data_IF_872165742558
#
_entry.id   IF_872165742558
#
_cell.length_a   1.000
_cell.length_b   1.000
_cell.length_c   1.000
_cell.angle_alpha   90.00
_cell.angle_beta   90.00
_cell.angle_gamma   90.00
#
_symmetry.space_group_name_H-M   'P 1'
#
loop_
_entity.id
_entity.type
_entity.pdbx_description
1 polymer ?
#
# COMPACT_ATOMS: atom_id res chain seq x y z
N UNK A 1 -21.38 2.83 -22.22
CA UNK A 1 -20.06 1.78 -21.84
C UNK A 1 -19.19 2.08 -21.01
N UNK A 2 -17.93 3.22 -21.01
CA UNK A 2 -16.77 3.18 -20.14
C UNK A 2 -17.46 3.34 -19.03
N UNK A 3 -18.38 3.98 -18.21
CA UNK A 3 -19.16 4.01 -17.05
C UNK A 3 -19.46 2.87 -16.31
N UNK A 4 -20.16 2.15 -17.19
CA UNK A 4 -20.63 1.02 -16.30
C UNK A 4 -19.87 -0.38 -16.46
N UNK A 5 -18.55 -0.40 -17.37
CA UNK A 5 -17.32 -1.17 -17.00
C UNK A 5 -16.22 -0.76 -15.89
N UNK A 6 -16.23 0.82 -15.48
CA UNK A 6 -15.74 1.09 -14.10
C UNK A 6 -16.39 0.74 -12.92
N UNK A 7 -17.56 0.58 -13.33
CA UNK A 7 -18.10 0.13 -12.20
C UNK A 7 -18.07 -1.01 -11.77
N UNK A 8 -18.29 -2.29 -12.84
CA UNK A 8 -18.37 -3.73 -12.68
C UNK A 8 -16.87 -3.95 -11.64
N UNK A 9 -15.50 -3.35 -12.54
CA UNK A 9 -14.48 -3.48 -11.86
C UNK A 9 -14.50 -3.09 -10.45
N UNK A 10 -14.97 -1.88 -10.06
CA UNK A 10 -15.05 -1.67 -8.72
C UNK A 10 -15.68 -2.40 -7.80
N UNK A 11 -17.19 -2.90 -8.12
CA UNK A 11 -17.80 -4.15 -7.30
C UNK A 11 -16.72 -4.85 -7.43
N UNK A 12 -16.44 -5.50 -8.13
CA UNK A 12 -15.33 -6.79 -8.25
C UNK A 12 -14.18 -6.88 -7.25
N UNK A 13 -13.81 -5.35 -7.20
CA UNK A 13 -12.83 -5.15 -6.01
C UNK A 13 -13.50 -5.43 -4.95
N UNK A 14 -14.15 -4.60 -4.69
CA UNK A 14 -14.81 -4.53 -3.24
C UNK A 14 -15.13 -6.21 -2.58
N UNK A 15 -15.48 -6.67 -3.56
CA UNK A 15 -16.14 -8.16 -3.23
C UNK A 15 -14.83 -8.93 -3.13
N UNK A 16 -13.55 -8.42 -3.34
CA UNK A 16 -12.40 -9.28 -3.18
C UNK A 16 -12.22 -9.08 -1.36
N UNK A 17 -12.17 -7.82 -1.35
CA UNK A 17 -11.99 -6.99 -0.54
C UNK A 17 -12.88 -7.51 0.91
N UNK A 18 -14.32 -8.00 0.78
CA UNK A 18 -15.13 -8.95 1.80
C UNK A 18 -15.03 -10.42 1.94
N UNK A 19 -13.60 -10.92 0.73
CA UNK A 19 -13.21 -12.35 1.40
C UNK A 19 -14.50 -13.09 0.46
N UNK A 20 -15.22 -12.52 -0.29
CA UNK A 20 -16.66 -13.64 -1.81
C UNK A 20 -15.88 -13.23 -2.69
N UNK A 21 -14.61 -13.06 -2.95
CA UNK A 21 -13.98 -13.54 -4.28
C UNK A 21 -13.49 -15.01 -4.62
N UNK A 22 -13.12 -15.58 -4.21
CA UNK A 22 -12.69 -16.63 -3.57
C UNK A 22 -13.31 -17.67 -2.37
N UNK A 23 -12.71 -18.98 -2.72
CA UNK A 23 -13.13 -19.50 -1.89
C UNK A 23 -12.61 -19.91 -0.69
N UNK A 24 -12.88 -19.92 0.63
CA UNK A 24 -11.91 -20.31 1.97
C UNK A 24 -11.63 -21.62 1.80
N UNK A 25 -10.16 -21.67 2.06
CA UNK A 25 -10.24 -22.93 2.48
C UNK A 25 -9.71 -23.81 3.64
N UNK A 26 -10.51 -24.36 4.06
CA UNK A 26 -10.30 -24.46 5.59
C UNK A 26 -8.55 -25.25 6.18
N UNK A 27 -8.13 -25.75 5.31
CA UNK A 27 -6.96 -26.13 5.32
C UNK A 27 -5.52 -25.07 5.10
N UNK A 28 -6.15 -24.07 4.67
CA UNK A 28 -4.63 -22.93 5.17
C UNK A 28 -4.30 -22.77 6.36
N UNK A 29 -3.43 -22.21 6.50
CA UNK A 29 -2.76 -21.69 7.79
C UNK A 29 -3.80 -20.50 7.98
N UNK A 30 -3.96 -20.10 9.27
CA UNK A 30 -4.10 -19.17 9.77
C UNK A 30 -3.59 -17.95 9.72
N UNK A 31 -4.78 -16.67 9.49
CA UNK A 31 -3.92 -15.08 9.43
C UNK A 31 -2.67 -15.52 10.67
N UNK A 32 -3.21 -15.28 12.03
CA UNK A 32 -2.48 -15.60 12.70
C UNK A 32 -0.82 -15.62 12.60
N UNK A 33 -0.75 -17.01 11.78
CA UNK A 33 0.80 -17.07 11.39
C UNK A 33 1.40 -15.99 10.29
N UNK A 34 0.39 -15.69 9.79
CA UNK A 34 1.30 -14.31 8.72
C UNK A 34 1.86 -12.99 9.95
N UNK A 35 0.64 -12.74 11.30
CA UNK A 35 0.90 -12.09 11.61
C UNK A 35 2.26 -12.34 12.99
N UNK A 36 1.94 -13.25 13.56
CA UNK A 36 3.39 -14.17 13.77
C UNK A 36 5.12 -13.60 12.82
N UNK A 37 5.02 -14.17 11.67
CA UNK A 37 5.90 -13.54 10.99
C UNK A 37 6.08 -12.17 10.85
N UNK A 38 5.34 -11.34 10.85
CA UNK A 38 5.45 -9.83 10.63
C UNK A 38 6.14 -9.66 12.15
N UNK A 39 5.68 -10.16 13.33
CA UNK A 39 6.11 -9.77 14.83
C UNK A 39 7.23 -9.90 14.85
N UNK A 40 7.96 -11.41 14.07
CA UNK A 40 9.20 -11.86 14.47
C UNK A 40 10.00 -10.90 13.31
N UNK A 41 9.92 -10.77 12.15
CA UNK A 41 10.65 -9.62 11.19
C UNK A 41 10.96 -8.31 11.83
N UNK A 42 9.38 -7.48 12.54
CA UNK A 42 10.14 -6.63 13.48
C UNK A 42 10.89 -6.45 14.47
N UNK A 43 10.66 -7.81 15.16
CA UNK A 43 11.49 -7.40 16.29
C UNK A 43 13.12 -7.76 15.78
N UNK A 44 13.28 -8.79 14.79
CA UNK A 44 14.85 -8.41 14.39
C UNK A 44 15.02 -7.48 13.77
N UNK A 45 14.29 -6.30 12.86
CA UNK A 45 14.35 -4.96 12.69
C UNK A 45 14.53 -4.07 13.52
N UNK A 46 14.02 -4.03 14.74
CA UNK A 46 14.19 -3.58 15.84
C UNK A 46 15.78 -3.99 16.88
N UNK A 47 15.99 -5.12 17.06
CA UNK A 47 17.19 -5.62 17.72
C UNK A 47 18.32 -5.06 16.41
N UNK A 48 18.16 -4.77 15.11
CA UNK A 48 19.34 -4.26 14.12
C UNK A 48 19.14 -2.36 14.03
N UNK A 49 18.30 -1.56 14.84
CA UNK A 49 17.91 -0.70 14.79
C UNK A 49 17.50 0.00 13.96
N UNK A 50 16.87 -0.56 13.11
CA UNK A 50 15.83 -0.34 11.56
C UNK A 50 14.97 0.30 12.03
N UNK A 51 13.94 0.11 13.17
CA UNK A 51 12.82 0.43 13.43
C UNK A 51 12.57 1.03 14.92
N UNK A 52 11.80 1.69 15.46
CA UNK A 52 11.28 1.90 16.69
C UNK A 52 10.47 1.04 17.55
N UNK A 53 10.70 0.82 19.06
CA UNK A 53 9.98 0.67 19.72
C UNK A 53 8.47 0.71 19.66
N UNK A 54 8.21 1.99 18.93
CA UNK A 54 6.86 2.52 19.04
C UNK A 54 6.47 1.37 17.39
N UNK A 55 7.34 1.26 16.60
CA UNK A 55 6.82 0.28 15.42
C UNK A 55 6.84 -1.18 15.69
N UNK A 56 6.77 -2.12 16.64
CA UNK A 56 7.21 -3.17 17.37
C UNK A 56 5.48 -3.38 17.13
N UNK A 57 4.83 -3.09 17.45
CA UNK A 57 3.00 -2.92 18.04
C UNK A 57 2.36 -3.40 16.37
N UNK A 58 1.56 -4.41 16.23
CA UNK A 58 0.11 -4.59 15.32
C UNK A 58 -0.89 -4.41 16.09
N UNK A 59 -1.36 -3.53 15.47
CA UNK A 59 -3.10 -2.72 15.90
C UNK A 59 -3.86 -3.57 14.81
N UNK A 60 -4.36 -5.11 15.20
CA UNK A 60 -5.52 -5.51 15.14
C UNK A 60 -7.03 -4.47 15.32
N UNK A 61 -7.74 -4.50 14.13
CA UNK A 61 -8.95 -3.56 14.97
C UNK A 61 -10.20 -4.48 14.99
N UNK A 62 -10.70 -4.45 15.79
CA UNK A 62 -11.90 -5.50 16.56
C UNK A 62 -13.26 -4.67 16.48
N UNK A 63 -14.15 -5.20 16.35
CA UNK A 63 -15.81 -4.51 16.80
C UNK A 63 -15.98 -4.44 18.31
N UNK A 64 -16.23 -4.20 19.41
CA UNK A 64 -16.76 -4.40 20.57
C UNK A 64 -17.84 -4.52 20.49
N UNK A 65 -18.41 -5.13 21.57
CA UNK A 65 -20.03 -5.26 22.43
C UNK A 65 -21.57 -4.49 22.23
N UNK A 66 -20.35 -3.09 21.87
CA UNK A 66 -21.08 -2.01 22.15
C UNK A 66 -21.39 -1.40 20.20
N UNK A 67 -20.81 -2.20 19.51
CA UNK A 67 -20.69 -1.96 18.31
C UNK A 67 -19.71 -1.13 17.74
N UNK A 68 -18.65 -0.36 18.60
CA UNK A 68 -17.58 0.41 18.33
C UNK A 68 -16.49 -0.60 18.31
N UNK A 69 -15.36 0.78 17.23
CA UNK A 69 -13.93 -0.45 16.89
C UNK A 69 -12.84 -0.07 17.44
N UNK A 70 -12.07 -0.94 17.85
CA UNK A 70 -11.11 -1.06 19.09
C UNK A 70 -9.99 -1.56 18.30
N UNK A 71 -8.61 -0.64 17.97
CA UNK A 71 -7.59 -1.38 18.48
C UNK A 71 -7.13 -1.74 19.46
N UNK A 72 -5.74 -2.25 19.33
CA UNK A 72 -5.33 -2.70 20.62
C UNK A 72 -5.54 -2.43 21.92
N UNK A 73 -5.42 -1.11 22.06
CA UNK A 73 -5.63 -0.39 23.14
C UNK A 73 -6.61 1.27 23.52
N UNK A 74 -7.57 1.60 22.73
CA UNK A 74 -8.16 2.22 22.21
C UNK A 74 -9.11 2.41 21.47
N UNK A 75 -10.30 3.07 21.47
CA UNK A 75 -11.33 3.38 20.43
C UNK A 75 -10.57 3.77 19.16
N UNK A 76 -10.42 3.07 18.05
CA UNK A 76 -10.10 3.81 16.93
C UNK A 76 -11.07 4.28 16.28
N UNK A 77 -10.81 5.72 15.72
CA UNK A 77 -10.91 7.04 14.57
C UNK A 77 -10.99 5.82 13.61
N UNK A 78 -10.65 5.14 12.85
CA UNK A 78 -10.81 4.68 11.88
C UNK A 78 -11.61 2.89 11.94
N UNK A 79 -12.53 3.61 10.82
CA UNK A 79 -13.59 2.41 11.06
C UNK A 79 -13.90 1.74 9.86
N UNK A 80 -13.55 0.09 9.47
CA UNK A 80 -13.52 -0.88 8.84
C UNK A 80 -14.79 -0.90 7.61
N UNK A 81 -14.40 -0.67 6.17
CA UNK A 81 -15.26 -0.35 5.07
C UNK A 81 -16.19 -0.98 4.69
N UNK A 82 -15.79 -2.52 5.19
CA UNK A 82 -16.64 -3.70 5.02
C UNK A 82 -16.87 -4.96 5.71
N UNK A 83 -17.64 -5.70 6.40
CA UNK A 83 -17.56 -6.54 7.09
C UNK A 83 -16.45 -7.35 6.04
N UNK A 84 -15.67 -8.58 6.99
CA UNK A 84 -14.64 -9.15 6.24
C UNK A 84 -15.57 -10.61 7.11
N UNK A 85 -14.41 -11.81 6.65
CA UNK A 85 -14.64 -13.43 7.30
C UNK A 85 -13.85 -13.26 8.55
N UNK A 86 -14.85 -14.08 9.42
CA UNK A 86 -14.20 -14.39 10.60
C UNK A 86 -12.73 -14.27 10.60
N UNK A 87 -12.08 -15.51 9.48
CA UNK A 87 -10.89 -15.99 9.14
C UNK A 87 -9.62 -14.19 9.20
N UNK A 88 -10.50 -13.58 8.82
CA UNK A 88 -9.36 -12.18 8.25
C UNK A 88 -9.32 -11.23 9.40
N UNK A 89 -8.17 -10.49 9.52
CA UNK A 89 -8.36 -9.47 10.69
C UNK A 89 -8.00 -8.36 9.46
N UNK A 90 -9.08 -7.23 10.67
CA UNK A 90 -8.19 -5.50 10.10
C UNK A 90 -7.10 -5.31 10.65
N UNK A 91 -6.16 -4.61 9.92
CA UNK A 91 -4.34 -4.31 10.85
C UNK A 91 -4.90 -2.65 10.14
N UNK A 92 -3.65 -1.65 11.04
CA UNK A 92 -3.55 -0.42 10.35
C UNK A 92 -1.79 -1.07 9.40
N UNK A 93 -2.28 -0.13 8.38
CA UNK A 93 -1.39 -0.07 7.63
C UNK A 93 0.55 -0.12 7.84
N UNK A 94 1.38 0.68 9.30
CA UNK A 94 1.67 0.26 9.54
C UNK A 94 2.53 -0.95 10.28
N UNK A 95 1.00 -1.43 10.70
CA UNK A 95 1.43 -2.59 11.16
C UNK A 95 1.83 -3.50 10.23
N UNK A 96 1.30 -3.54 9.00
CA UNK A 96 1.47 -4.27 8.09
C UNK A 96 2.93 -4.37 7.30
N UNK A 97 3.68 -2.77 6.92
CA UNK A 97 4.56 -1.99 6.31
C UNK A 97 5.41 -1.22 6.75
N UNK A 98 6.35 -1.29 6.47
CA UNK A 98 7.36 0.27 6.87
C UNK A 98 7.17 0.85 5.75
N UNK A 99 7.37 2.19 5.98
CA UNK A 99 7.38 3.23 4.17
C UNK A 99 7.82 4.62 4.87
N UNK A 100 8.31 5.18 3.47
CA UNK A 100 8.99 6.15 3.61
C UNK A 100 8.77 7.34 2.43
N UNK A 101 8.32 8.56 2.85
CA UNK A 101 8.21 9.83 2.50
C UNK A 101 9.44 10.35 1.35
N UNK A 102 9.03 10.51 0.23
CA UNK A 102 10.23 11.59 -0.89
C UNK A 102 10.54 12.81 -0.31
N UNK A 103 11.60 13.01 -1.24
CA UNK A 103 12.11 14.56 -1.06
C UNK A 103 12.11 15.12 -2.34
N UNK A 104 11.75 16.33 -2.27
CA UNK A 104 12.33 17.28 -3.59
C UNK A 104 13.39 18.08 -3.40
N UNK A 105 14.31 18.38 -4.20
CA UNK A 105 15.73 19.11 -4.09
C UNK A 105 15.13 20.34 -4.47
N UNK A 106 15.54 21.30 -3.65
CA UNK A 106 15.17 22.43 -4.11
C UNK A 106 15.20 22.54 -5.50
N UNK A 107 14.31 23.13 -6.65
CA UNK A 107 14.49 23.72 -7.70
C UNK A 107 15.49 24.73 -8.44
N UNK A 108 15.67 26.00 -7.27
CA UNK A 108 16.83 26.52 -7.13
C UNK A 108 18.26 26.07 -7.76
N UNK A 109 18.61 24.98 -7.22
CA UNK A 109 20.30 24.19 -7.19
C UNK A 109 20.01 23.95 -8.14
N UNK A 110 20.49 24.29 -9.05
CA UNK A 110 20.79 23.50 -10.78
C UNK A 110 21.48 22.41 -10.50
N UNK A 111 22.52 22.54 -9.17
CA UNK A 111 23.41 21.43 -9.08
C UNK A 111 22.95 20.06 -8.58
N UNK A 112 21.88 20.28 -8.56
CA UNK A 112 20.92 19.15 -7.23
C UNK A 112 20.16 18.07 -8.31
N UNK A 113 19.93 18.56 -9.10
CA UNK A 113 19.66 18.45 -10.61
C UNK A 113 20.57 17.79 -11.90
N UNK A 114 20.09 16.22 -12.11
CA UNK A 114 20.99 16.08 -13.49
C UNK A 114 20.65 14.67 -14.18
N UNK A 115 21.71 13.81 -14.56
CA UNK A 115 21.51 12.33 -14.75
C UNK A 115 21.28 10.71 -14.35
N UNK A 116 22.07 11.46 -12.88
CA UNK A 116 22.68 10.21 -12.34
C UNK A 116 21.76 9.31 -11.26
N UNK A 117 20.47 9.62 -10.96
CA UNK A 117 19.94 8.96 -9.89
C UNK A 117 18.33 9.22 -10.35
N UNK A 118 17.33 8.34 -11.08
CA UNK A 118 15.92 8.40 -11.45
C UNK A 118 15.39 8.56 -10.02
N UNK A 119 14.44 10.38 -10.74
CA UNK A 119 13.25 10.75 -9.42
C UNK A 119 12.17 10.99 -10.16
N UNK A 120 11.43 10.17 -9.35
CA UNK A 120 9.84 9.92 -9.91
C UNK A 120 8.75 10.88 -9.01
N UNK A 121 8.26 11.74 -10.36
CA UNK A 121 7.10 12.68 -9.98
C UNK A 121 5.98 11.89 -10.39
N UNK A 122 4.94 12.46 -9.64
CA UNK A 122 3.42 11.92 -10.02
C UNK A 122 3.03 11.50 -11.54
N UNK A 123 3.69 12.26 -11.95
CA UNK A 123 3.89 11.86 -13.60
C UNK A 123 4.53 11.24 -14.25
N UNK A 124 5.44 10.19 -13.75
CA UNK A 124 5.95 9.29 -14.43
C UNK A 124 5.52 7.81 -13.90
N UNK A 125 4.30 8.51 -12.86
CA UNK A 125 3.43 6.93 -12.31
C UNK A 125 2.67 6.42 -13.11
N UNK A 126 2.87 5.09 -13.81
CA UNK A 126 1.42 4.65 -14.69
C UNK A 126 0.36 4.77 -13.70
N UNK A 127 -0.93 4.53 -14.47
CA UNK A 127 -1.92 4.34 -14.29
C UNK A 127 -1.96 3.35 -13.53
N UNK A 128 -1.66 1.87 -13.95
CA UNK A 128 -1.34 1.00 -13.71
C UNK A 128 0.46 0.36 -13.88
N UNK A 129 1.11 -0.85 -13.07
CA UNK A 129 1.98 -1.67 -13.47
C UNK A 129 3.57 -0.80 -13.04
N UNK A 130 4.29 -0.36 -13.93
CA UNK A 130 5.61 -0.48 -13.51
C UNK A 130 6.24 1.12 -13.80
N UNK A 131 6.75 1.49 -13.27
CA UNK A 131 8.23 2.99 -13.49
C UNK A 131 9.32 2.26 -14.15
N UNK A 132 9.31 2.50 -15.40
CA UNK A 132 10.62 1.88 -15.99
C UNK A 132 11.05 2.76 -16.00
N UNK A 133 11.17 4.74 -16.01
CA UNK A 133 11.92 5.46 -16.11
C UNK A 133 10.95 6.29 -15.67
N UNK A 134 11.76 7.45 -15.36
CA UNK A 134 11.66 8.66 -15.33
C UNK A 134 12.27 9.61 -16.20
N UNK A 135 11.10 11.19 -16.28
CA UNK A 135 11.49 12.28 -16.64
C UNK A 135 12.77 13.07 -15.93
N UNK A 136 12.96 13.57 -15.16
CA UNK A 136 14.32 13.81 -14.14
C UNK A 136 14.93 12.96 -13.39
N UNK A 137 16.21 13.41 -13.17
CA UNK A 137 16.96 12.68 -12.25
C UNK A 137 17.22 13.35 -11.40
N UNK A 138 18.01 13.58 -9.95
CA UNK A 138 19.12 13.87 -9.09
C UNK A 138 20.40 13.39 -9.30
N UNK A 139 21.28 14.22 -9.13
CA UNK A 139 22.90 14.36 -8.55
C UNK A 139 23.03 13.32 -7.45
N UNK A 140 24.13 12.48 -6.95
CA UNK A 140 24.81 12.29 -6.29
C UNK A 140 24.56 12.94 -4.96
N UNK A 141 25.04 14.53 -5.65
CA UNK A 141 25.59 15.73 -4.53
C UNK A 141 23.80 15.84 -3.77
N UNK A 142 22.82 15.94 -4.35
CA UNK A 142 21.40 16.18 -4.56
C UNK A 142 20.84 14.74 -3.04
N UNK A 143 21.45 13.69 -3.21
CA UNK A 143 21.34 12.24 -2.55
C UNK A 143 21.68 12.43 -1.23
N UNK A 144 22.74 12.37 -1.33
CA UNK A 144 23.81 12.76 -0.17
C UNK A 144 23.75 14.13 0.83
N UNK A 145 23.58 15.67 0.44
CA UNK A 145 23.10 16.78 0.81
C UNK A 145 21.83 16.78 2.14
N UNK A 146 20.78 15.99 0.90
CA UNK A 146 19.78 16.06 1.33
C UNK A 146 19.17 14.77 2.46
N UNK A 147 19.82 13.90 2.27
CA UNK A 147 20.11 12.65 2.78
C UNK A 147 18.60 12.48 2.47
N UNK A 148 18.46 11.87 1.12
CA UNK A 148 17.48 11.09 0.37
C UNK A 148 17.67 9.87 -0.45
N UNK A 149 16.88 9.18 0.10
CA UNK A 149 17.34 7.30 0.12
C UNK A 149 16.63 6.52 -1.37
N UNK A 150 17.43 6.16 -1.78
CA UNK A 150 17.36 5.13 -2.90
C UNK A 150 16.20 4.31 -2.70
N UNK A 151 15.08 3.96 -3.27
CA UNK A 151 13.83 2.99 -3.51
C UNK A 151 14.96 1.94 -4.20
N UNK A 152 14.72 0.47 -4.16
CA UNK A 152 15.14 -0.69 -4.61
C UNK A 152 14.09 -0.73 -5.86
N UNK A 153 14.57 -1.38 -6.80
CA UNK A 153 13.61 -2.20 -8.16
C UNK A 153 12.73 -3.36 -6.71
N UNK A 154 11.31 -3.55 -7.58
CA UNK A 154 10.59 -4.35 -6.74
C UNK A 154 9.62 -3.16 -6.07
N UNK A 155 10.11 -2.24 -5.08
CA UNK A 155 9.26 -1.68 -4.39
C UNK A 155 7.99 -1.16 -4.81
N UNK A 156 6.85 -1.18 -3.67
CA UNK A 156 5.59 -0.41 -4.05
C UNK A 156 5.77 0.99 -3.58
N UNK A 157 5.18 2.26 -5.01
CA UNK A 157 4.96 2.91 -4.38
C UNK A 157 3.88 3.76 -4.63
N UNK A 158 3.07 4.27 -3.71
CA UNK A 158 1.73 5.19 -3.60
C UNK A 158 1.99 7.12 -3.47
N UNK A 159 1.13 7.41 -4.48
CA UNK A 159 1.02 8.89 -4.49
C UNK A 159 -0.12 9.22 -3.52
N UNK A 160 -0.03 9.77 -2.09
CA UNK A 160 -0.72 10.58 -1.56
C UNK A 160 -1.24 12.02 -1.02
N UNK A 161 -0.38 12.72 -2.30
CA UNK A 161 -0.93 13.88 -2.76
C UNK A 161 -1.64 14.32 -3.78
N UNK A 162 -2.63 15.08 -4.22
CA UNK A 162 -2.86 15.76 -5.69
C UNK A 162 -3.74 14.17 -6.20
N UNK A 163 -3.07 13.04 -6.96
CA UNK A 163 -3.48 12.02 -7.14
C UNK A 163 -3.51 10.50 -6.28
N UNK A 164 -4.12 10.84 -5.23
CA UNK A 164 -4.47 10.03 -4.15
C UNK A 164 -4.51 8.90 -4.56
N UNK A 165 -3.90 7.39 -3.79
CA UNK A 165 -4.38 6.16 -4.39
C UNK A 165 -3.78 5.79 -5.53
N UNK A 166 -2.93 6.19 -6.78
CA UNK A 166 -2.26 5.76 -7.72
C UNK A 166 -0.65 4.94 -7.13
N UNK A 167 -0.53 4.14 -7.64
CA UNK A 167 0.71 2.99 -7.15
C UNK A 167 0.84 2.56 -8.14
N UNK A 168 2.32 2.30 -7.89
CA UNK A 168 3.13 1.52 -8.96
C UNK A 168 4.32 1.08 -8.55
N UNK A 169 5.35 -0.10 -9.07
CA UNK A 169 5.83 -1.01 -8.91
C UNK A 169 7.30 -0.15 -9.79
N UNK A 170 8.40 -0.16 -8.50
CA UNK A 170 9.89 0.49 -9.37
C UNK A 170 10.25 -0.89 -9.80
N UNK A 171 10.29 -0.62 -11.61
CA UNK A 171 11.21 -1.90 -11.84
C UNK A 171 13.05 -0.77 -12.81
N UNK A 172 13.30 0.19 -11.67
CA UNK A 172 14.45 0.66 -11.60
C UNK A 172 14.43 1.00 -10.17
N UNK A 173 15.89 1.14 -9.72
CA UNK A 173 15.81 1.77 -8.27
C UNK A 173 16.00 3.36 -9.01
N UNK A 174 14.88 3.75 -8.08
CA UNK A 174 15.04 5.53 -7.90
C UNK A 174 14.99 6.42 -6.83
N UNK A 175 14.68 7.54 -6.56
CA UNK A 175 14.10 8.36 -5.04
C UNK A 175 12.84 8.91 -6.05
N UNK A 176 12.05 9.33 -5.36
CA UNK A 176 11.07 10.19 -5.51
C UNK A 176 10.15 11.17 -4.51
N UNK A 177 9.25 12.28 -5.10
CA UNK A 177 9.00 13.39 -4.93
C UNK A 177 8.42 12.92 -3.53
N UNK A 178 7.55 13.89 -2.52
CA UNK A 178 7.62 13.87 -1.19
C UNK A 178 5.62 13.68 -1.51
N UNK A 179 5.29 13.90 -2.64
CA UNK A 179 3.94 13.68 -2.89
C UNK A 179 3.68 12.03 -3.05
N UNK A 180 5.05 11.24 -2.55
CA UNK A 180 4.87 9.72 -2.88
C UNK A 180 5.24 9.07 -1.46
N UNK A 181 5.05 7.89 -1.10
CA UNK A 181 5.96 6.86 -0.50
C UNK A 181 6.28 5.58 -1.42
N UNK A 182 7.06 5.49 -0.80
CA UNK A 182 7.80 3.93 -0.95
C UNK A 182 7.06 3.00 0.07
N UNK A 183 6.70 1.60 -0.13
CA UNK A 183 6.52 0.83 0.32
C UNK A 183 7.16 -0.47 1.03
N UNK A 184 7.27 -0.77 2.15
CA UNK A 184 7.73 -2.22 2.04
C UNK A 184 7.84 -3.28 2.97
N UNK A 185 6.16 -4.30 2.87
CA UNK A 185 5.46 -4.84 3.14
C UNK A 185 6.64 -6.02 4.37
N UNK A 186 6.44 -6.28 5.56
CA UNK A 186 6.76 -6.94 6.61
C UNK A 186 6.08 -8.74 6.10
N UNK A 187 6.81 -9.42 6.30
CA UNK A 187 6.85 -10.98 5.55
C UNK A 187 6.29 -11.33 4.64
N UNK A 188 7.17 -10.44 3.51
CA UNK A 188 6.31 -10.64 2.50
C UNK A 188 6.92 -11.24 1.31
N UNK A 189 7.03 -12.76 2.12
CA UNK A 189 6.91 -13.65 1.28
C UNK A 189 6.42 -13.74 -0.70
N UNK A 190 7.84 -13.89 -1.37
CA UNK A 190 7.07 -13.90 -3.06
C UNK A 190 6.36 -12.75 -3.36
N UNK A 191 6.51 -11.23 -3.00
CA UNK A 191 5.84 -10.15 -3.11
C UNK A 191 4.23 -10.29 -2.63
N UNK A 192 3.83 -11.20 -2.05
CA UNK A 192 2.35 -11.44 -2.30
C UNK A 192 1.53 -10.11 -1.41
N UNK A 193 2.30 -9.80 -0.31
CA UNK A 193 1.67 -8.75 0.50
C UNK A 193 1.89 -7.31 -0.67
N UNK A 194 2.95 -7.08 -1.21
CA UNK A 194 3.29 -5.69 -2.12
C UNK A 194 2.31 -5.63 -3.02
N UNK A 195 1.94 -7.38 -3.42
CA UNK A 195 1.02 -7.42 -5.14
C UNK A 195 -0.52 -7.13 -4.52
N UNK A 196 -0.77 -7.94 -3.20
CA UNK A 196 -2.19 -7.44 -2.87
C UNK A 196 -2.34 -5.61 -2.42
N UNK A 197 -1.79 -5.13 -2.13
CA UNK A 197 -1.62 -3.41 -1.76
C UNK A 197 -1.67 -3.01 -3.00
N UNK A 198 -0.81 -3.68 -4.15
CA UNK A 198 -1.05 -3.00 -5.35
C UNK A 198 -2.23 -2.77 -5.91
N UNK A 199 -3.36 -4.12 -5.27
CA UNK A 199 -4.53 -4.30 -5.99
C UNK A 199 -5.68 -3.05 -5.11
N UNK A 200 -5.27 -3.34 -4.07
CA UNK A 200 -6.38 -2.60 -2.39
C UNK A 200 -6.06 -1.35 -2.47
N UNK A 201 -5.06 -0.72 -2.27
CA UNK A 201 -4.53 0.37 -1.91
C UNK A 201 -5.09 1.74 -2.91
N UNK A 202 -5.36 1.82 -3.61
CA UNK A 202 -6.17 2.79 -4.74
C UNK A 202 -7.63 2.78 -4.01
N UNK A 203 -8.10 1.77 -3.75
CA UNK A 203 -9.36 1.71 -3.41
C UNK A 203 -10.00 2.02 -2.04
N UNK A 204 -8.78 1.24 -0.94
CA UNK A 204 -8.81 2.05 0.45
C UNK A 204 -8.52 3.33 1.03
N UNK A 205 -7.33 4.03 -0.33
CA UNK A 205 -7.06 5.13 0.17
C UNK A 205 -8.14 5.96 -0.29
N UNK A 206 -9.12 5.94 -0.95
CA UNK A 206 -9.97 6.68 -1.46
C UNK A 206 -11.33 6.36 -0.59
N UNK A 207 -11.36 5.22 0.07
CA UNK A 207 -12.77 4.84 0.31
C UNK A 207 -12.57 5.76 2.08
N UNK A 208 -11.83 5.91 2.83
CA UNK A 208 -11.08 6.63 4.30
C UNK A 208 -11.94 7.91 4.18
N UNK A 209 -12.88 7.98 4.64
CA UNK A 209 -13.64 9.02 4.51
C UNK A 209 -14.58 9.89 4.00
N UNK A 210 -15.75 9.08 3.81
CA UNK A 210 -17.12 9.54 2.70
C UNK A 210 -17.19 10.59 3.10
N UNK A 211 -17.43 10.66 4.56
CA UNK A 211 -17.67 12.34 4.61
C UNK A 211 -17.34 13.63 4.19
N UNK A 212 -15.73 13.42 4.10
CA UNK A 212 -14.67 14.55 3.37
C UNK A 212 -14.05 14.50 2.61
N UNK A 213 -14.77 13.11 1.51
CA UNK A 213 -14.51 13.05 0.26
C UNK A 213 -14.45 14.01 -1.04
N UNK A 214 -15.61 14.48 -0.84
CA UNK A 214 -15.97 15.13 -1.12
C UNK A 214 -15.07 17.26 -1.48
N UNK A 215 -14.37 17.33 -0.71
CA UNK A 215 -13.27 17.97 -0.77
C UNK A 215 -11.90 18.15 -0.73
N UNK A 216 -11.41 16.88 -1.61
CA UNK A 216 -9.85 16.82 -2.06
C UNK A 216 -8.99 16.65 -0.78
N UNK A 217 -9.15 15.78 0.12
CA UNK A 217 -8.55 15.94 1.60
C UNK A 217 -7.29 15.41 0.69
N UNK A 218 -5.95 16.07 0.88
CA UNK A 218 -4.75 15.51 0.91
C UNK A 218 -4.61 14.14 2.11
N UNK A 219 -4.24 13.15 1.89
CA UNK A 219 -4.10 12.03 3.12
C UNK A 219 -2.22 12.81 3.61
N UNK A 220 -2.39 12.73 4.81
CA UNK A 220 -1.04 12.78 5.21
C UNK A 220 -0.07 11.94 6.03
N UNK A 221 0.61 11.75 6.53
CA UNK A 221 1.90 10.69 6.96
C UNK A 221 0.95 9.87 8.49
N UNK A 222 -0.10 10.57 9.21
CA UNK A 222 -1.08 10.13 10.28
C UNK A 222 -1.89 9.45 9.61
N UNK A 223 -2.68 9.93 8.63
CA UNK A 223 -3.85 9.20 7.66
C UNK A 223 -3.18 8.26 6.99
N UNK A 224 -2.48 7.85 6.39
CA UNK A 224 -1.59 6.73 5.68
C UNK A 224 -1.49 5.67 7.09
N UNK A 225 -0.80 6.16 8.20
CA UNK A 225 -0.51 4.91 9.09
C UNK A 225 -1.96 4.49 9.64
N UNK A 226 -3.05 5.14 9.60
CA UNK A 226 -4.64 4.59 9.92
C UNK A 226 -5.19 3.60 9.33
N UNK A 227 -4.37 3.72 7.66
CA UNK A 227 -5.47 3.26 6.77
C UNK A 227 -5.82 1.39 7.41
N UNK A 228 -6.67 1.01 7.16
CA UNK A 228 -7.15 -0.27 7.63
C UNK A 228 -6.90 -1.30 6.71
N UNK A 229 -6.02 -2.14 6.30
CA UNK A 229 -5.92 -2.99 5.79
C UNK A 229 -6.37 -4.64 6.19
N UNK A 230 -7.74 -4.77 5.34
CA UNK A 230 -8.29 -6.16 5.84
C UNK A 230 -7.48 -7.26 4.94
N UNK A 231 -6.91 -8.68 5.91
CA UNK A 231 -5.84 -9.08 5.09
C UNK A 231 -6.46 -10.76 5.87
N UNK A 232 -6.04 -11.50 5.07
CA UNK A 232 -5.81 -13.45 5.02
C UNK A 232 -4.73 -13.68 4.98
N UNK A 233 -4.47 -14.70 5.50
CA UNK A 233 -3.39 -15.78 5.48
C UNK A 233 -2.96 -15.71 3.61
N UNK A 234 -1.35 -16.01 3.28
CA UNK A 234 -0.86 -15.61 2.28
C UNK A 234 -1.47 -16.36 0.82
N UNK A 235 -1.43 -17.66 1.51
CA UNK A 235 -2.26 -18.31 0.20
C UNK A 235 -3.78 -18.08 -0.73
N UNK A 236 -4.74 -17.64 0.56
CA UNK A 236 -6.00 -16.92 0.19
C UNK A 236 -5.53 -15.54 -0.68
N UNK A 237 -4.67 -14.98 -0.05
CA UNK A 237 -4.05 -13.23 -0.78
C UNK A 237 -3.86 -13.55 -2.14
N UNK A 238 -2.98 -15.09 -2.28
CA UNK A 238 -2.16 -15.63 -3.43
C UNK A 238 -3.65 -16.15 -4.41
N UNK A 239 -4.48 -16.71 -4.24
CA UNK A 239 -5.64 -16.69 -4.73
C UNK A 239 -6.51 -15.83 -5.18
N UNK A 240 -6.79 -14.73 -4.48
CA UNK A 240 -7.29 -13.25 -4.54
C UNK A 240 -6.33 -12.70 -6.10
N UNK A 241 -5.42 -12.86 -5.47
CA UNK A 241 -4.27 -11.72 -6.61
C UNK A 241 -4.52 -12.65 -8.12
N UNK A 242 -4.36 -13.60 -8.16
CA UNK A 242 -4.11 -14.37 -9.08
C UNK A 242 -5.78 -14.66 -10.13
N UNK A 243 -6.96 -14.29 -9.19
CA UNK A 243 -8.18 -14.13 -9.87
C UNK A 243 -8.56 -12.97 -9.79
N UNK A 244 -8.17 -11.86 -9.93
CA UNK A 244 -7.93 -10.48 -10.22
C UNK A 244 -7.44 -10.51 -11.42
N UNK A 245 -6.04 -10.59 -11.31
CA UNK A 245 -5.25 -10.59 -12.55
C UNK A 245 -5.89 -11.41 -13.68
N UNK A 246 -6.53 -12.55 -13.66
CA UNK A 246 -7.27 -13.62 -14.38
C UNK A 246 -8.54 -12.24 -15.39
N UNK A 247 -9.18 -11.96 -14.23
CA UNK A 247 -10.23 -10.87 -14.58
C UNK A 247 -9.92 -9.82 -15.35
N UNK A 248 -9.01 -8.71 -14.94
CA UNK A 248 -8.55 -8.11 -15.98
C UNK A 248 -7.67 -8.14 -17.23
N UNK A 249 -7.02 -9.48 -17.24
CA UNK A 249 -6.53 -9.71 -18.57
C UNK A 249 -7.95 -10.50 -19.30
N UNK A 250 -9.18 -10.92 -19.05
CA UNK A 250 -10.18 -11.44 -19.45
C UNK A 250 -11.32 -9.95 -19.75
N UNK A 251 -11.08 -9.23 -19.08
CA UNK A 251 -11.95 -7.63 -19.45
C UNK A 251 -10.87 -6.70 -20.55
N UNK A 252 -9.50 -6.90 -20.56
CA UNK A 252 -8.77 -6.38 -21.72
C UNK A 252 -9.09 -6.84 -23.37
N UNK A 253 -9.36 -8.31 -23.03
CA UNK A 253 -9.55 -9.33 -24.24
C UNK A 253 -10.79 -8.87 -24.98
N UNK A 254 -12.17 -8.58 -24.13
CA UNK A 254 -12.86 -8.33 -24.55
C UNK A 254 -12.65 -6.89 -25.30
N UNK A 255 -11.59 -6.10 -25.53
CA UNK A 255 -11.83 -5.13 -26.02
C UNK A 255 -10.40 -4.78 -27.03
N UNK A 256 -10.13 -5.81 -27.58
CA UNK A 256 -8.95 -5.89 -28.53
C UNK A 256 -9.89 -6.46 -29.61
#
# INVERSE_FOLDING_TARGET
MKSQKHGDILNFLQYAMQGKLVEQDPNDESVEVLLEKIRAEKQKLFEEGKIKKKDLDISIVSQGDDNSYYGNKDETTSYPIYEIPEAWRYIKFTSLVNFRIGKTPPRSEATFWGTEIPWVSISDMPISGYVTNTRESISKLALKSKKIDISPKGTLLMSFKLSIGKVAILDIPATHNEAIISIFPYANKENIIRDYLMIFLPLISTLGDSKDAIKGKTLNSTSISELLIPISNHEEMKRIISKVDLLFQKVSQLFE
#
